data_IF_403223925761
#
_entry.id   IF_403223925761
#
_cell.length_a   1.000
_cell.length_b   1.000
_cell.length_c   1.000
_cell.angle_alpha   90.00
_cell.angle_beta   90.00
_cell.angle_gamma   90.00
#
_symmetry.space_group_name_H-M   'P 1'
#
loop_
_entity.id
_entity.type
_entity.pdbx_description
1 polymer ?
#
# COMPACT_ATOMS: atom_id res chain seq x y z
N UNK A 1 25.88 -41.85 6.82
CA UNK A 1 26.44 -40.35 7.60
C UNK A 1 26.92 -39.54 6.48
N UNK A 2 27.83 -39.76 5.21
CA UNK A 2 28.42 -39.01 4.11
C UNK A 2 27.66 -38.50 3.16
N UNK A 3 26.05 -38.66 2.99
CA UNK A 3 25.74 -37.93 2.24
C UNK A 3 24.69 -36.73 2.72
N UNK A 4 24.48 -37.23 4.04
CA UNK A 4 23.82 -35.73 5.04
C UNK A 4 24.72 -34.57 4.83
N UNK A 5 25.72 -34.59 4.69
CA UNK A 5 26.86 -33.68 4.91
C UNK A 5 27.19 -33.00 3.62
N UNK A 6 27.22 -33.86 2.50
CA UNK A 6 27.16 -33.32 1.66
C UNK A 6 25.85 -32.55 0.97
N UNK A 7 24.63 -32.81 1.42
CA UNK A 7 23.33 -32.35 0.98
C UNK A 7 23.28 -31.08 2.16
N UNK A 8 23.70 -30.82 3.40
CA UNK A 8 23.79 -29.65 4.55
C UNK A 8 24.74 -28.79 3.78
N UNK A 9 25.69 -29.24 3.36
CA UNK A 9 26.93 -28.34 2.78
C UNK A 9 26.69 -27.87 1.20
N UNK A 10 25.41 -28.06 0.17
CA UNK A 10 24.83 -28.05 -1.13
C UNK A 10 23.69 -27.19 -0.47
N UNK A 11 22.97 -27.45 0.45
CA UNK A 11 22.31 -26.29 0.77
C UNK A 11 22.40 -24.65 1.44
N UNK A 12 23.97 -24.72 2.54
CA UNK A 12 24.17 -23.62 2.85
C UNK A 12 24.92 -22.94 1.69
N UNK A 13 25.31 -23.66 0.45
CA UNK A 13 25.87 -22.92 -0.48
C UNK A 13 25.21 -22.24 -1.61
N UNK A 14 23.24 -22.94 -1.94
CA UNK A 14 22.28 -21.82 -2.17
C UNK A 14 21.95 -20.56 -1.16
N UNK A 15 21.91 -21.09 0.11
CA UNK A 15 21.84 -19.51 0.89
C UNK A 15 22.29 -18.31 0.61
N UNK A 16 23.94 -18.65 0.88
CA UNK A 16 24.88 -17.05 0.33
C UNK A 16 24.54 -17.08 -0.79
N UNK A 17 24.20 -17.54 -1.90
CA UNK A 17 24.04 -17.13 -3.18
C UNK A 17 22.63 -16.14 -3.69
N UNK A 18 21.66 -16.44 -2.88
CA UNK A 18 20.60 -15.88 -2.74
C UNK A 18 20.36 -14.30 -1.64
N UNK A 19 21.70 -14.40 -0.98
CA UNK A 19 21.93 -12.77 -0.13
C UNK A 19 22.56 -11.95 -0.70
N UNK A 20 22.38 -11.35 -2.11
CA UNK A 20 22.47 -10.07 -1.94
C UNK A 20 21.91 -9.08 -2.62
N UNK A 21 22.02 -8.54 -1.61
CA UNK A 21 21.12 -7.00 -1.48
C UNK A 21 21.76 -6.27 -2.16
N UNK A 22 21.13 -4.88 -2.57
CA UNK A 22 21.62 -3.61 -3.89
C UNK A 22 22.85 -2.76 -2.67
N UNK A 23 23.44 -2.31 -3.80
CA UNK A 23 24.25 -1.00 -3.60
C UNK A 23 25.15 -0.77 -4.48
N UNK A 24 24.97 0.36 -6.10
CA UNK A 24 26.05 0.82 -6.78
C UNK A 24 25.26 1.30 -8.05
N UNK A 25 25.07 2.93 -8.65
CA UNK A 25 25.49 3.97 -8.81
C UNK A 25 25.02 4.87 -8.74
N UNK A 26 25.51 6.53 -8.36
CA UNK A 26 25.20 7.81 -8.28
C UNK A 26 25.95 8.42 -9.48
N UNK A 27 25.00 9.59 -10.17
CA UNK A 27 25.33 10.42 -10.97
C UNK A 27 26.52 10.76 -11.38
N UNK A 28 26.05 11.04 -12.92
CA UNK A 28 27.38 12.20 -13.62
C UNK A 28 26.04 13.23 -14.24
N UNK A 29 26.20 14.08 -14.06
CA UNK A 29 25.60 15.50 -15.11
C UNK A 29 26.04 15.52 -16.97
N UNK A 30 25.00 15.90 -17.30
CA UNK A 30 25.21 16.83 -18.11
C UNK A 30 26.29 16.74 -19.58
N UNK A 31 25.36 16.62 -21.25
CA UNK A 31 25.53 17.72 -21.88
C UNK A 31 24.83 17.40 -23.17
N UNK A 32 24.07 18.56 -23.29
CA UNK A 32 23.59 18.87 -24.64
C UNK A 32 23.85 18.27 -26.38
N UNK A 33 22.49 18.41 -26.74
CA UNK A 33 22.90 18.09 -28.54
C UNK A 33 21.27 18.47 -28.71
N UNK A 34 20.58 19.73 -29.29
CA UNK A 34 20.01 20.37 -29.78
C UNK A 34 20.22 20.02 -30.96
N UNK A 35 19.01 19.15 -31.70
CA UNK A 35 18.91 19.11 -33.18
C UNK A 35 16.96 19.13 -33.13
N UNK A 36 16.44 19.92 -33.59
CA UNK A 36 14.68 20.30 -33.79
C UNK A 36 14.48 19.44 -34.94
N UNK A 37 13.57 18.23 -34.97
CA UNK A 37 12.84 18.91 -36.23
C UNK A 37 10.88 18.58 -36.04
N UNK A 38 10.22 19.06 -36.55
CA UNK A 38 8.96 19.86 -36.26
C UNK A 38 8.43 18.90 -37.12
N UNK A 39 7.55 17.59 -36.52
CA UNK A 39 6.23 17.59 -37.53
C UNK A 39 5.16 17.20 -36.50
N UNK A 40 4.37 18.50 -36.95
CA UNK A 40 2.89 18.44 -36.37
C UNK A 40 1.84 16.76 -36.63
N UNK A 41 1.45 16.41 -35.54
CA UNK A 41 0.69 15.16 -35.86
C UNK A 41 -0.32 15.49 -34.73
N UNK A 42 -0.87 16.47 -34.78
CA UNK A 42 -2.01 16.94 -34.09
C UNK A 42 -3.61 16.09 -33.88
N UNK A 43 -3.45 15.41 -33.17
CA UNK A 43 -4.87 14.68 -33.07
C UNK A 43 -4.46 14.81 -30.75
N UNK A 44 -4.72 15.71 -30.58
CA UNK A 44 -5.12 15.81 -29.26
C UNK A 44 -7.00 16.32 -29.35
N UNK A 45 -7.43 15.23 -28.86
CA UNK A 45 -8.79 15.06 -28.48
C UNK A 45 -8.99 16.72 -27.90
N UNK A 46 -9.70 17.37 -27.87
CA UNK A 46 -9.90 18.79 -27.09
C UNK A 46 -10.80 18.20 -25.82
N UNK A 47 -10.50 18.40 -24.90
CA UNK A 47 -11.41 18.48 -23.89
C UNK A 47 -11.82 20.01 -23.66
N UNK A 48 -13.24 20.15 -23.37
CA UNK A 48 -13.81 21.13 -23.15
C UNK A 48 -13.38 22.58 -21.90
N UNK A 49 -13.11 23.46 -22.14
CA UNK A 49 -12.91 24.58 -21.25
C UNK A 49 -13.69 24.40 -20.13
N UNK A 50 -12.93 23.90 -18.82
CA UNK A 50 -13.60 23.57 -17.57
C UNK A 50 -14.03 25.13 -17.29
N UNK A 51 -14.96 25.01 -17.17
CA UNK A 51 -15.89 26.34 -16.41
C UNK A 51 -15.92 26.59 -15.11
N UNK A 52 -14.93 28.28 -14.88
CA UNK A 52 -14.27 28.89 -14.13
C UNK A 52 -15.84 28.99 -13.28
N UNK A 53 -16.13 28.55 -11.74
CA UNK A 53 -17.04 29.28 -11.21
C UNK A 53 -18.12 28.52 -10.96
N UNK A 54 -17.75 26.80 -10.90
CA UNK A 54 -19.52 26.27 -9.80
C UNK A 54 -18.64 25.52 -8.72
N UNK A 55 -18.63 26.57 -7.67
CA UNK A 55 -18.04 25.69 -6.33
C UNK A 55 -19.14 24.56 -5.77
N UNK A 56 -18.80 23.55 -6.49
CA UNK A 56 -19.33 22.17 -5.89
C UNK A 56 -19.38 22.37 -4.55
N UNK A 57 -20.67 22.39 -3.60
CA UNK A 57 -21.14 22.31 -2.68
C UNK A 57 -19.83 21.28 -1.82
N UNK A 58 -19.10 21.25 -0.87
CA UNK A 58 -18.52 20.41 0.01
C UNK A 58 -19.66 19.63 0.85
N UNK A 59 -19.70 18.44 0.83
CA UNK A 59 -20.98 17.56 1.48
C UNK A 59 -20.59 17.94 2.85
N UNK A 60 -21.57 18.34 3.16
CA UNK A 60 -21.08 18.35 4.95
C UNK A 60 -20.94 16.85 5.33
N UNK A 61 -20.29 16.66 6.15
CA UNK A 61 -19.77 15.42 6.90
C UNK A 61 -21.23 14.92 7.85
N UNK A 62 -22.01 14.07 6.46
CA UNK A 62 -23.58 13.54 6.97
C UNK A 62 -22.85 12.13 7.97
N UNK A 63 -23.33 12.47 8.95
CA UNK A 63 -23.20 11.74 10.27
C UNK A 63 -23.87 10.52 9.78
N UNK A 64 -23.04 9.56 9.19
CA UNK A 64 -23.45 8.57 8.51
C UNK A 64 -23.72 7.56 10.18
N UNK A 65 -25.03 7.20 10.68
CA UNK A 65 -25.47 6.39 11.76
C UNK A 65 -24.51 5.21 11.35
N UNK A 66 -23.79 4.79 12.29
CA UNK A 66 -22.56 3.55 12.73
C UNK A 66 -23.81 2.78 11.84
N UNK A 67 -23.69 1.44 10.88
CA UNK A 67 -24.25 0.15 10.92
C UNK A 67 -24.77 -0.69 11.69
N UNK A 68 -25.88 -0.52 12.06
CA UNK A 68 -26.65 -1.86 13.36
C UNK A 68 -25.40 -2.59 13.38
N UNK A 69 -24.84 -2.90 13.89
CA UNK A 69 -24.10 -3.98 14.03
C UNK A 69 -25.19 -5.09 14.40
N UNK A 70 -25.14 -5.86 13.03
CA UNK A 70 -26.64 -6.83 13.14
C UNK A 70 -25.88 -7.94 14.15
N UNK A 71 -26.69 -7.97 15.33
CA UNK A 71 -26.70 -8.42 16.74
C UNK A 71 -26.55 -9.41 15.78
N UNK A 72 -25.49 -10.11 15.74
CA UNK A 72 -24.49 -11.17 15.92
C UNK A 72 -24.63 -10.97 17.22
N UNK A 73 -24.46 -12.38 18.25
CA UNK A 73 -24.30 -12.37 19.98
C UNK A 73 -22.93 -11.92 20.13
N UNK A 74 -21.98 -11.15 19.18
CA UNK A 74 -20.60 -10.64 19.83
C UNK A 74 -21.12 -10.07 20.73
N UNK A 75 -20.14 -10.50 21.44
CA UNK A 75 -19.96 -9.49 23.04
C UNK A 75 -18.83 -8.52 22.78
N UNK A 76 -19.95 -7.38 22.51
CA UNK A 76 -19.00 -5.67 22.76
C UNK A 76 -18.14 -6.02 24.28
N UNK A 77 -16.66 -6.68 23.78
CA UNK A 77 -15.57 -6.37 24.57
C UNK A 77 -15.21 -5.10 24.60
N UNK A 78 -15.58 -4.77 25.96
CA UNK A 78 -14.71 -3.59 26.37
C UNK A 78 -13.55 -3.68 25.56
N UNK A 79 -13.03 -2.54 25.07
CA UNK A 79 -11.58 -2.32 23.76
C UNK A 79 -10.49 -2.97 24.86
N UNK A 80 -9.52 -3.36 23.69
CA UNK A 80 -7.93 -3.78 24.02
C UNK A 80 -7.21 -2.67 23.98
N UNK A 81 -5.82 -2.45 24.54
CA UNK A 81 -4.59 -2.20 24.45
C UNK A 81 -3.89 -2.16 22.86
N UNK A 82 -4.23 -1.74 21.97
CA UNK A 82 -3.79 -1.58 20.87
C UNK A 82 -2.02 -1.40 21.08
N UNK A 83 -1.07 -2.83 20.48
CA UNK A 83 0.44 -2.56 21.06
C UNK A 83 0.72 -1.83 19.24
N UNK A 84 1.40 -1.06 19.70
CA UNK A 84 2.32 -0.84 18.50
C UNK A 84 3.56 -1.37 18.25
N UNK A 85 3.78 -2.62 17.19
CA UNK A 85 4.00 -3.81 16.58
C UNK A 85 5.03 -2.89 15.20
N UNK A 86 5.96 -2.79 15.32
CA UNK A 86 7.08 -2.23 14.33
C UNK A 86 8.01 -0.76 14.49
N UNK A 87 7.98 -0.71 13.53
CA UNK A 87 8.17 0.59 12.87
C UNK A 87 7.53 1.63 12.56
N UNK A 88 7.82 3.32 12.81
CA UNK A 88 6.41 4.17 12.58
C UNK A 88 6.32 3.64 10.83
N UNK A 89 5.05 4.28 11.02
CA UNK A 89 4.35 4.29 9.43
C UNK A 89 4.25 5.87 8.81
N UNK A 90 5.16 5.58 7.98
CA UNK A 90 5.16 6.86 6.68
C UNK A 90 3.58 7.70 6.58
N UNK A 91 2.52 6.45 6.95
CA UNK A 91 1.30 7.77 6.63
C UNK A 91 0.27 6.61 7.47
N UNK A 92 -0.64 7.05 8.17
CA UNK A 92 -2.40 6.42 8.53
C UNK A 92 -3.18 7.03 7.85
N UNK A 93 -3.09 7.65 6.91
CA UNK A 93 -3.86 8.09 6.12
C UNK A 93 -4.60 6.81 4.98
N UNK A 94 -5.33 5.92 5.30
CA UNK A 94 -5.61 4.78 4.31
C UNK A 94 -5.86 4.93 2.99
N UNK A 95 -6.46 6.54 2.18
CA UNK A 95 -6.30 6.76 0.87
C UNK A 95 -4.79 6.89 0.64
N UNK A 96 -4.00 7.52 1.30
CA UNK A 96 -2.43 7.61 1.42
C UNK A 96 -1.22 6.29 0.94
N UNK A 97 -2.01 4.90 1.76
CA UNK A 97 -1.23 3.98 2.21
C UNK A 97 -0.70 3.33 1.12
N UNK A 98 0.46 3.21 0.91
CA UNK A 98 1.00 2.16 -0.03
C UNK A 98 2.45 1.18 0.27
N UNK A 99 2.70 1.24 1.43
CA UNK A 99 3.71 0.39 2.23
C UNK A 99 3.09 -0.64 3.43
N UNK A 100 4.00 -1.48 3.35
CA UNK A 100 2.99 -2.65 4.57
C UNK A 100 3.48 -2.21 5.93
N UNK A 101 4.10 -1.40 6.05
CA UNK A 101 4.52 -0.89 7.59
C UNK A 101 2.95 -0.16 8.02
N UNK A 102 2.72 1.03 7.20
CA UNK A 102 1.17 1.61 7.19
C UNK A 102 0.08 0.84 6.72
N UNK A 103 -0.03 -0.36 6.04
CA UNK A 103 -0.86 -1.03 6.10
C UNK A 103 -1.46 -1.77 7.67
N UNK A 104 -0.27 -2.49 7.93
CA UNK A 104 -0.51 -3.53 9.40
C UNK A 104 -1.15 -2.58 10.08
N UNK A 105 -0.90 -1.43 10.46
CA UNK A 105 -1.33 -0.18 11.49
C UNK A 105 -3.27 0.03 10.83
N UNK A 106 -3.24 0.34 9.54
CA UNK A 106 -4.65 0.91 8.77
C UNK A 106 -5.50 -0.36 8.99
N UNK A 107 -5.25 -1.72 8.47
CA UNK A 107 -6.08 -2.74 9.12
C UNK A 107 -6.96 -2.75 10.62
N UNK A 108 -5.63 -2.48 11.23
CA UNK A 108 -6.62 -2.39 12.93
C UNK A 108 -6.92 -1.16 13.43
N UNK A 109 -6.79 0.02 12.66
CA UNK A 109 -7.32 0.98 13.11
C UNK A 109 -8.35 1.12 12.53
N UNK A 110 -8.97 0.84 11.33
CA UNK A 110 -10.09 1.18 10.52
C UNK A 110 -10.78 -0.21 9.96
N UNK A 111 -12.09 -0.25 10.06
CA UNK A 111 -13.13 -1.27 9.25
C UNK A 111 -13.09 -1.03 8.12
N UNK A 112 -13.68 -2.38 7.78
CA UNK A 112 -14.00 -2.35 6.04
C UNK A 112 -15.42 -2.61 5.54
N UNK A 113 -16.25 -3.05 4.35
CA UNK A 113 -17.36 -3.69 4.28
C UNK A 113 -16.62 -5.21 4.58
N UNK A 114 -15.68 -5.50 4.25
CA UNK A 114 -14.92 -6.92 4.18
C UNK A 114 -14.02 -6.97 5.18
N UNK A 115 -13.16 -8.14 6.03
CA UNK A 115 -12.28 -8.53 6.47
C UNK A 115 -11.86 -10.01 6.16
N UNK A 116 -10.40 -9.76 6.13
CA UNK A 116 -9.71 -11.24 5.87
C UNK A 116 -9.61 -11.85 7.36
N UNK A 117 -9.57 -13.32 7.55
CA UNK A 117 -9.69 -13.66 9.15
C UNK A 117 -8.41 -14.37 9.05
N UNK A 118 -8.28 -14.77 10.02
CA UNK A 118 -6.80 -15.44 11.14
C UNK A 118 -6.53 -16.60 9.52
N UNK A 119 -7.60 -17.30 9.05
CA UNK A 119 -7.46 -17.86 8.13
C UNK A 119 -7.29 -17.95 6.91
N UNK A 120 -7.18 -16.79 6.69
CA UNK A 120 -6.69 -15.93 5.75
C UNK A 120 -8.25 -16.22 4.48
N UNK A 121 -9.41 -16.07 5.23
CA UNK A 121 -10.54 -16.46 4.16
C UNK A 121 -11.46 -14.41 4.67
N UNK A 122 -12.30 -14.42 3.32
CA UNK A 122 -12.61 -13.02 3.28
C UNK A 122 -14.06 -13.50 3.97
N UNK A 123 -14.46 -12.77 5.21
CA UNK A 123 -15.46 -12.55 6.23
C UNK A 123 -16.01 -11.18 6.11
N UNK A 124 -17.28 -11.31 6.82
CA UNK A 124 -17.81 -9.70 7.26
C UNK A 124 -17.44 -9.18 8.00
N UNK A 125 -16.99 -8.02 8.36
CA UNK A 125 -16.44 -7.09 9.81
C UNK A 125 -17.09 -6.79 10.86
#
# INVERSE_FOLDING_TARGET
MKPVFALLSLLLWVAVACSSDSTTDSATDSANSLAADSNSGSNATQMPPGASGLSTPTPAPQTSRAPSSGASTAKIVDGGTFLRLGADPPTLDPHLTTDVNSAVYAVEIYGGLMTIDKNLAIVGD
#
